data_IF_151926244091
#
_entry.id   IF_151926244091
#
_cell.length_a   1.000
_cell.length_b   1.000
_cell.length_c   1.000
_cell.angle_alpha   90.00
_cell.angle_beta   90.00
_cell.angle_gamma   90.00
#
_symmetry.space_group_name_H-M   'P 1'
#
loop_
_entity.id
_entity.type
_entity.pdbx_description
1 polymer ?
#
# COMPACT_ATOMS: atom_id res chain seq x y z
N UNK A 1 28.26 -20.05 5.74
CA UNK A 1 28.01 -19.30 4.60
C UNK A 1 26.72 -19.04 4.23
N UNK A 2 26.06 -20.73 3.35
CA UNK A 2 24.96 -20.21 3.01
C UNK A 2 23.79 -20.59 3.92
N UNK A 3 24.18 -21.34 4.84
CA UNK A 3 23.47 -21.54 5.53
C UNK A 3 22.56 -20.46 7.02
N UNK A 4 24.03 -19.84 7.17
CA UNK A 4 23.69 -18.39 7.81
C UNK A 4 22.72 -17.11 7.15
N UNK A 5 22.85 -17.32 5.95
CA UNK A 5 22.18 -16.22 5.10
C UNK A 5 20.46 -17.03 5.09
N UNK A 6 20.81 -18.13 5.20
CA UNK A 6 19.11 -18.83 5.11
C UNK A 6 18.52 -18.38 6.43
N UNK A 7 19.57 -18.74 7.14
CA UNK A 7 18.13 -18.18 8.65
C UNK A 7 17.74 -16.96 8.61
N UNK A 8 18.29 -15.59 7.67
CA UNK A 8 18.01 -14.63 7.50
C UNK A 8 16.85 -14.63 6.65
N UNK A 9 16.72 -15.03 5.61
CA UNK A 9 15.94 -15.29 4.19
C UNK A 9 14.57 -15.02 4.40
N UNK A 10 13.89 -15.55 5.40
CA UNK A 10 12.20 -15.13 5.11
C UNK A 10 12.06 -13.75 5.60
N UNK A 11 13.03 -13.51 6.64
CA UNK A 11 13.19 -11.91 7.54
C UNK A 11 13.47 -10.81 6.32
N UNK A 12 14.15 -10.93 5.60
CA UNK A 12 14.56 -10.05 4.34
C UNK A 12 13.92 -9.99 3.39
N UNK A 13 12.88 -11.12 2.94
CA UNK A 13 11.88 -11.04 1.81
C UNK A 13 10.70 -10.57 3.02
N UNK A 14 10.19 -10.91 4.00
CA UNK A 14 9.35 -9.81 4.57
C UNK A 14 9.95 -8.36 4.74
N UNK A 15 11.12 -7.85 4.81
CA UNK A 15 11.47 -6.51 4.79
C UNK A 15 11.47 -6.21 3.30
N UNK A 16 11.75 -6.35 2.48
CA UNK A 16 12.21 -6.15 1.11
C UNK A 16 10.21 -6.31 0.80
N UNK A 17 9.51 -7.04 1.14
CA UNK A 17 7.82 -7.15 0.82
C UNK A 17 7.58 -5.51 1.20
N UNK A 18 7.37 -5.49 2.23
CA UNK A 18 6.98 -4.35 3.06
C UNK A 18 7.38 -2.80 2.38
N UNK A 19 8.93 -2.66 1.70
CA UNK A 19 9.39 -1.61 0.89
C UNK A 19 9.16 -1.73 -0.37
N UNK A 20 8.60 -2.94 -1.18
CA UNK A 20 8.66 -2.56 -2.51
C UNK A 20 7.29 -2.98 -3.17
N UNK A 21 6.13 -3.70 -2.11
CA UNK A 21 5.03 -3.96 -2.29
C UNK A 21 4.66 -5.31 -3.59
N UNK A 22 5.93 -5.81 -3.60
CA UNK A 22 5.94 -7.22 -4.57
C UNK A 22 6.67 -8.15 -4.09
N UNK A 23 6.06 -8.99 -4.47
CA UNK A 23 6.80 -10.30 -3.66
C UNK A 23 8.00 -10.95 -4.80
N UNK A 24 7.36 -10.61 -5.72
CA UNK A 24 8.59 -11.29 -7.12
C UNK A 24 9.99 -10.34 -6.89
N UNK A 25 9.39 -9.06 -6.83
CA UNK A 25 10.69 -7.94 -6.71
C UNK A 25 11.19 -8.02 -5.07
N UNK A 26 10.60 -8.41 -4.51
CA UNK A 26 10.93 -8.69 -2.70
C UNK A 26 12.21 -10.01 -3.02
N UNK A 27 11.74 -11.06 -3.76
CA UNK A 27 12.50 -12.49 -3.65
C UNK A 27 13.57 -12.16 -4.50
N UNK A 28 13.66 -11.27 -5.75
CA UNK A 28 14.71 -10.58 -6.69
C UNK A 28 15.40 -10.08 -5.47
N UNK A 29 14.90 -8.98 -4.64
CA UNK A 29 16.00 -8.04 -3.95
C UNK A 29 16.75 -8.66 -2.77
N UNK A 30 16.11 -10.34 -2.44
CA UNK A 30 16.76 -11.21 -1.78
C UNK A 30 17.43 -11.62 -2.36
N UNK A 31 17.76 -12.05 -3.77
CA UNK A 31 18.60 -13.23 -4.43
C UNK A 31 19.71 -12.08 -4.65
N UNK A 32 19.95 -10.57 -4.67
CA UNK A 32 20.80 -10.07 -5.15
C UNK A 32 21.35 -9.39 -4.13
N UNK A 33 20.85 -10.02 -2.63
CA UNK A 33 21.41 -9.49 -1.17
C UNK A 33 22.23 -10.75 -1.42
N UNK A 34 21.96 -12.20 -1.21
CA UNK A 34 22.44 -13.36 -1.18
C UNK A 34 23.92 -13.15 -2.37
N UNK A 35 23.80 -12.57 -3.10
CA UNK A 35 25.60 -12.57 -4.73
C UNK A 35 25.96 -11.22 -3.41
N UNK A 36 25.43 -10.43 -3.01
CA UNK A 36 26.31 -9.12 -2.25
C UNK A 36 26.72 -9.97 -0.84
N UNK A 37 26.38 -10.76 -0.38
CA UNK A 37 26.92 -11.05 0.68
C UNK A 37 28.05 -11.99 0.41
N UNK A 38 28.17 -12.62 -0.97
CA UNK A 38 28.84 -14.00 -1.30
C UNK A 38 29.95 -13.12 -2.05
N UNK A 39 29.83 -12.21 -2.21
CA UNK A 39 31.60 -11.35 -2.71
C UNK A 39 31.78 -10.52 -1.24
N UNK A 40 31.42 -10.37 -0.33
CA UNK A 40 31.37 -9.25 0.74
C UNK A 40 32.58 -10.14 1.90
N UNK A 41 33.60 -9.98 2.48
CA UNK A 41 34.06 -10.47 3.29
C UNK A 41 33.48 -10.14 4.76
N UNK A 42 32.81 -10.33 5.04
CA UNK A 42 31.73 -10.22 6.27
C UNK A 42 32.20 -11.36 7.67
N UNK A 43 33.62 -11.55 7.75
CA UNK A 43 34.33 -12.29 9.09
C UNK A 43 34.51 -11.21 9.93
N UNK A 44 34.30 -9.85 9.94
CA UNK A 44 34.25 -8.82 10.65
C UNK A 44 33.29 -8.20 11.26
N UNK A 45 31.80 -8.92 10.34
CA UNK A 45 30.43 -8.20 10.36
C UNK A 45 30.10 -8.46 11.76
N UNK A 46 30.32 -7.66 13.15
CA UNK A 46 29.51 -8.22 14.37
C UNK A 46 27.82 -8.83 14.34
N UNK A 47 27.15 -7.95 13.15
CA UNK A 47 25.86 -7.81 13.43
C UNK A 47 25.34 -8.69 11.54
N UNK A 48 25.24 -9.64 11.52
CA UNK A 48 25.71 -10.17 10.25
C UNK A 48 23.34 -10.23 9.92
N UNK A 49 22.83 -10.12 10.47
CA UNK A 49 21.14 -9.75 10.34
C UNK A 49 21.25 -8.07 9.83
N UNK A 50 21.45 -7.27 10.90
CA UNK A 50 21.68 -6.06 10.40
C UNK A 50 22.27 -5.56 9.11
N UNK A 51 23.06 -6.17 8.73
CA UNK A 51 24.23 -5.82 7.83
C UNK A 51 22.90 -6.24 6.70
N UNK A 52 22.48 -7.47 6.56
CA UNK A 52 21.99 -8.34 5.40
C UNK A 52 20.81 -7.17 5.42
N UNK A 53 19.86 -6.68 6.64
CA UNK A 53 18.79 -5.69 6.40
C UNK A 53 18.94 -4.78 5.77
N UNK A 54 20.59 -3.87 6.10
CA UNK A 54 20.77 -2.74 5.26
C UNK A 54 21.45 -3.05 3.78
N UNK A 55 21.93 -4.32 3.57
CA UNK A 55 22.16 -4.38 2.34
C UNK A 55 20.96 -4.49 1.45
N UNK A 56 19.73 -5.32 2.01
CA UNK A 56 18.23 -5.36 1.50
C UNK A 56 17.93 -3.79 1.04
N UNK A 57 17.77 -2.74 2.07
CA UNK A 57 17.25 -1.49 1.87
C UNK A 57 17.98 -1.02 1.24
N UNK A 58 19.27 -1.02 0.87
CA UNK A 58 19.80 -0.17 -0.60
C UNK A 58 19.02 -0.93 -2.08
N UNK A 59 18.54 -1.81 -2.08
CA UNK A 59 18.92 -2.90 -2.96
C UNK A 59 17.15 -2.38 -3.09
N UNK A 60 16.23 -2.23 -2.25
CA UNK A 60 15.14 -1.98 -2.44
C UNK A 60 14.81 -0.17 -2.69
N UNK A 61 15.39 0.68 -2.31
CA UNK A 61 15.89 1.90 -2.56
C UNK A 61 16.22 2.42 -3.95
N UNK A 62 17.30 1.14 -4.29
CA UNK A 62 17.72 1.89 -6.32
C UNK A 62 16.67 1.15 -7.00
N UNK A 63 15.67 -0.02 -6.66
CA UNK A 63 14.78 -0.14 -7.76
C UNK A 63 13.46 0.58 -7.02
N UNK A 64 12.82 1.45 -6.24
CA UNK A 64 12.47 2.40 -5.90
C UNK A 64 12.52 3.50 -6.79
N UNK A 65 13.97 3.69 -7.04
CA UNK A 65 14.30 5.21 -7.63
C UNK A 65 14.15 4.86 -8.61
N UNK A 66 14.64 3.47 -9.38
CA UNK A 66 14.46 3.13 -11.07
C UNK A 66 13.11 2.96 -11.43
N UNK A 67 12.16 2.83 -10.50
CA UNK A 67 10.76 2.97 -11.10
C UNK A 67 10.19 4.42 -11.21
N UNK A 68 10.73 5.32 -10.05
CA UNK A 68 9.95 6.90 -10.26
C UNK A 68 10.99 7.11 -11.24
N UNK A 69 11.93 6.75 -12.22
CA UNK A 69 12.54 7.15 -13.52
C UNK A 69 11.63 6.79 -14.43
N UNK A 70 11.53 5.49 -14.46
CA UNK A 70 10.72 4.85 -15.56
C UNK A 70 8.97 5.56 -15.97
N UNK A 71 8.68 5.84 -14.62
CA UNK A 71 7.57 6.31 -14.86
C UNK A 71 6.83 7.61 -15.47
N UNK A 72 8.21 8.19 -15.83
CA UNK A 72 8.31 9.49 -16.37
C UNK A 72 8.05 9.71 -18.10
N UNK A 73 8.01 7.86 -18.16
CA UNK A 73 8.15 7.56 -19.56
C UNK A 73 6.56 6.94 -20.39
N UNK A 74 5.98 6.99 -21.13
CA UNK A 74 4.80 5.97 -20.89
C UNK A 74 5.14 4.92 -21.64
N UNK A 75 4.67 3.58 -20.54
CA UNK A 75 4.32 2.76 -20.52
C UNK A 75 3.55 1.91 -21.12
N UNK A 76 3.28 1.39 -21.96
CA UNK A 76 2.25 0.04 -22.81
C UNK A 76 2.26 -0.88 -21.44
N UNK A 77 0.77 -0.77 -21.49
CA UNK A 77 0.75 -2.73 -20.41
C UNK A 77 1.47 -3.47 -20.37
N UNK A 78 2.15 -3.91 -19.63
CA UNK A 78 3.25 -5.29 -19.54
C UNK A 78 2.53 -6.47 -18.52
N UNK A 79 1.97 -7.03 -18.94
CA UNK A 79 1.39 -7.95 -17.92
C UNK A 79 2.56 -8.52 -17.40
N UNK A 80 2.46 -8.15 -16.04
CA UNK A 80 3.44 -8.94 -14.42
C UNK A 80 3.47 -10.44 -14.38
N UNK A 81 3.73 -11.38 -15.29
CA UNK A 81 3.96 -12.67 -14.95
C UNK A 81 4.29 -13.41 -13.14
N UNK A 82 3.79 -14.23 -12.47
CA UNK A 82 4.13 -14.99 -12.35
C UNK A 82 4.72 -15.06 -10.75
N UNK A 83 3.57 -14.35 -9.94
CA UNK A 83 3.73 -14.24 -8.75
C UNK A 83 2.91 -15.49 -7.18
N UNK A 84 2.78 -16.29 -6.62
CA UNK A 84 1.42 -17.12 -6.13
C UNK A 84 0.78 -16.08 -5.39
N UNK A 85 -0.97 -16.20 -5.99
CA UNK A 85 -1.53 -15.30 -5.37
C UNK A 85 -1.73 -16.01 -4.12
N UNK A 86 -1.55 -17.44 -3.39
CA UNK A 86 -1.89 -17.16 -2.10
C UNK A 86 -0.81 -17.21 -1.08
N UNK A 87 0.24 -16.99 -1.34
CA UNK A 87 1.35 -16.79 -0.52
C UNK A 87 1.20 -14.81 -0.74
N UNK A 88 0.94 -13.88 -1.49
CA UNK A 88 1.16 -12.72 -1.92
C UNK A 88 -0.70 -12.63 -0.86
N UNK A 89 -1.55 -13.46 -0.51
CA UNK A 89 -2.30 -13.23 0.19
C UNK A 89 -2.11 -12.81 2.06
N UNK A 90 -1.20 -14.14 2.27
CA UNK A 90 -0.59 -14.71 3.22
C UNK A 90 0.19 -13.39 4.10
N UNK A 91 1.00 -13.12 2.92
CA UNK A 91 2.02 -12.29 3.46
C UNK A 91 1.31 -10.78 3.19
N UNK A 92 0.15 -10.08 2.68
CA UNK A 92 -0.26 -8.74 2.76
C UNK A 92 -1.13 -8.91 3.99
N UNK A 93 -1.94 -9.76 4.49
CA UNK A 93 -2.13 -9.62 5.83
C UNK A 93 -1.83 -9.70 7.14
N UNK A 94 -0.42 -10.67 7.22
CA UNK A 94 0.69 -10.36 8.15
C UNK A 94 1.52 -8.93 8.15
N UNK A 95 1.26 -8.16 6.93
CA UNK A 95 1.43 -6.73 6.90
C UNK A 95 0.55 -5.77 7.33
N UNK A 96 -0.32 -6.13 6.89
CA UNK A 96 -1.83 -5.26 6.78
C UNK A 96 -2.17 -3.94 5.84
N UNK A 97 -2.41 -5.05 4.68
CA UNK A 97 -2.72 -4.13 3.45
C UNK A 97 -2.80 -2.55 3.10
N UNK A 98 -3.68 -2.59 3.93
CA UNK A 98 -3.92 -1.04 4.43
C UNK A 98 -2.59 -0.25 4.59
N UNK A 99 -1.66 -0.68 5.57
CA UNK A 99 -0.11 -0.21 5.77
C UNK A 99 0.51 -0.06 4.78
N UNK A 100 0.18 -1.00 3.37
CA UNK A 100 1.54 -1.38 2.16
C UNK A 100 0.88 -0.25 1.07
N UNK A 101 -0.59 0.21 0.74
CA UNK A 101 -1.23 1.15 0.39
C UNK A 101 -0.40 2.56 0.76
N UNK A 102 -0.45 2.56 1.88
CA UNK A 102 0.11 3.80 2.58
C UNK A 102 1.51 4.01 2.08
N UNK A 103 2.02 3.29 2.35
CA UNK A 103 3.75 2.85 1.92
C UNK A 103 4.10 3.26 0.70
N UNK A 104 2.96 2.92 -0.21
CA UNK A 104 3.19 3.05 -1.68
C UNK A 104 3.39 4.77 -2.59
N UNK A 105 2.52 5.68 -1.34
CA UNK A 105 2.56 7.02 -1.49
C UNK A 105 3.74 8.18 -0.91
N UNK A 106 4.39 7.01 -0.17
CA UNK A 106 5.44 7.52 0.08
C UNK A 106 6.94 7.52 -0.66
N UNK A 107 7.51 8.51 -0.85
CA UNK A 107 8.52 8.72 -1.43
C UNK A 107 9.37 7.91 -0.79
N UNK A 108 10.72 7.39 -2.02
CA UNK A 108 11.66 5.96 -1.50
C UNK A 108 11.99 6.14 -0.57
N UNK A 109 12.99 7.43 -0.14
CA UNK A 109 13.76 7.57 0.89
C UNK A 109 12.71 7.75 2.01
N UNK A 110 11.74 8.26 2.36
CA UNK A 110 10.49 8.43 3.36
C UNK A 110 10.15 7.04 3.63
N UNK A 111 10.14 6.02 2.49
CA UNK A 111 9.48 4.44 3.07
C UNK A 111 10.32 3.47 3.93
N UNK A 112 11.36 4.16 2.59
CA UNK A 112 13.08 3.12 3.57
C UNK A 112 13.02 3.86 5.24
N UNK A 113 12.90 5.21 5.34
CA UNK A 113 13.02 5.73 6.49
C UNK A 113 12.43 5.31 7.66
N UNK A 114 10.95 4.78 7.08
CA UNK A 114 10.11 4.93 8.02
C UNK A 114 9.94 3.25 8.15
N UNK A 115 10.18 2.28 7.24
CA UNK A 115 9.96 1.01 7.58
C UNK A 115 10.94 0.42 8.92
N UNK A 116 12.69 1.05 8.04
CA UNK A 116 13.44 -0.01 9.00
C UNK A 116 13.20 1.07 10.67
N UNK A 117 12.99 2.27 10.65
CA UNK A 117 12.92 2.90 12.06
C UNK A 117 11.49 2.48 12.95
N UNK A 118 10.51 2.61 12.23
CA UNK A 118 9.15 2.71 12.91
C UNK A 118 8.86 1.09 12.66
N UNK A 119 8.99 0.25 11.76
CA UNK A 119 8.61 -0.66 11.93
C UNK A 119 9.69 -2.29 12.43
N UNK A 120 11.34 -1.83 12.02
CA UNK A 120 12.24 -2.99 12.22
C UNK A 120 13.03 -2.24 13.46
N UNK A 121 12.89 -1.28 14.15
CA UNK A 121 13.16 -0.34 15.18
C UNK A 121 14.91 -0.04 15.04
N UNK A 122 15.48 0.23 13.94
CA UNK A 122 16.76 0.24 13.43
C UNK A 122 17.48 1.56 13.74
N UNK A 123 18.01 2.04 14.65
CA UNK A 123 18.83 3.35 15.24
C UNK A 123 19.01 4.46 13.49
N UNK A 124 18.39 5.23 13.61
CA UNK A 124 18.98 6.46 12.53
C UNK A 124 20.18 6.74 12.13
N UNK A 125 21.26 6.37 12.77
CA UNK A 125 22.71 6.35 12.81
C UNK A 125 22.93 5.10 11.56
N UNK A 126 22.19 4.14 11.86
CA UNK A 126 22.51 2.98 10.84
C UNK A 126 22.09 2.69 9.63
N UNK A 127 20.52 3.91 9.71
CA UNK A 127 19.54 3.59 8.04
C UNK A 127 20.38 5.22 7.54
N UNK A 128 21.06 6.39 7.99
CA UNK A 128 21.85 7.18 7.62
C UNK A 128 22.22 6.93 5.99
N UNK A 129 23.50 5.90 6.05
CA UNK A 129 24.33 5.98 5.18
C UNK A 129 23.54 4.84 3.93
N UNK A 130 22.61 4.39 4.34
CA UNK A 130 21.63 3.54 3.49
C UNK A 130 21.06 4.13 2.67
N UNK A 131 20.52 5.99 3.31
CA UNK A 131 19.43 6.86 2.46
C UNK A 131 20.89 7.98 2.07
N UNK A 132 22.29 7.62 2.22
CA UNK A 132 23.24 8.63 1.87
C UNK A 132 22.73 10.07 2.80
N UNK A 133 22.47 10.24 4.04
CA UNK A 133 22.19 11.16 4.64
C UNK A 133 22.79 11.50 5.60
N UNK A 134 22.25 12.71 6.63
CA UNK A 134 22.63 12.55 7.77
C UNK A 134 21.75 12.03 8.84
N UNK A 135 21.94 11.59 9.71
CA UNK A 135 20.72 10.97 11.13
C UNK A 135 19.68 11.78 11.22
N UNK A 136 19.84 12.52 11.49
CA UNK A 136 19.06 13.90 11.59
C UNK A 136 18.23 14.44 10.49
N UNK A 137 18.51 14.13 9.25
CA UNK A 137 17.95 14.21 7.84
C UNK A 137 16.87 13.24 7.25
N UNK A 138 17.30 11.98 7.95
CA UNK A 138 16.61 10.37 8.18
C UNK A 138 15.66 10.76 9.09
N UNK A 139 15.85 11.41 10.18
CA UNK A 139 14.50 11.33 11.05
C UNK A 139 13.94 12.41 10.98
N UNK A 140 14.09 13.37 10.19
CA UNK A 140 12.75 14.18 9.16
C UNK A 140 12.06 13.31 8.16
N UNK A 141 12.81 12.48 7.18
CA UNK A 141 12.06 11.88 6.43
C UNK A 141 11.47 10.75 7.47
N UNK A 142 11.60 10.05 8.32
CA UNK A 142 10.89 9.26 8.83
C UNK A 142 9.41 9.76 9.48
N UNK A 143 9.60 11.36 9.86
CA UNK A 143 8.76 11.95 10.67
C UNK A 143 8.03 12.40 9.51
N UNK A 144 8.30 13.15 8.19
CA UNK A 144 6.97 12.99 6.94
C UNK A 144 6.36 11.92 7.01
N UNK A 145 7.32 10.74 6.89
CA UNK A 145 6.29 9.47 6.42
C UNK A 145 5.23 9.40 7.58
N UNK A 146 5.76 9.31 9.06
CA UNK A 146 4.57 8.95 10.06
C UNK A 146 3.68 9.85 9.84
N UNK A 147 3.61 11.25 9.55
CA UNK A 147 2.70 12.18 9.55
C UNK A 147 1.46 11.62 8.40
N UNK A 148 2.10 11.08 7.12
CA UNK A 148 1.53 10.89 5.91
C UNK A 148 0.71 9.71 6.82
N UNK A 149 1.18 8.61 6.96
CA UNK A 149 0.59 7.07 7.75
C UNK A 149 -0.61 7.09 8.52
N UNK A 150 0.00 8.00 9.66
CA UNK A 150 -0.89 8.72 10.51
C UNK A 150 -2.71 8.97 10.43
N UNK A 151 -2.40 9.95 9.26
CA UNK A 151 -4.11 10.22 8.94
C UNK A 151 -4.09 11.33 9.50
N UNK A 152 -5.32 11.61 9.77
CA UNK A 152 -6.19 12.62 10.72
C UNK A 152 -6.02 11.80 12.23
N UNK A 153 -6.47 12.57 13.20
CA UNK A 153 -6.84 12.18 14.27
C UNK A 153 -8.17 11.23 14.46
N UNK A 154 -7.97 9.98 15.36
CA UNK A 154 -9.32 9.66 15.35
C UNK A 154 -10.31 10.04 15.90
N UNK A 155 -10.76 10.46 15.55
CA UNK A 155 -12.20 10.75 15.74
C UNK A 155 -13.53 9.85 16.00
N UNK A 156 -14.76 9.96 16.47
CA UNK A 156 -15.75 9.23 16.70
C UNK A 156 -16.47 9.02 15.40
N UNK A 157 -16.46 10.08 14.46
CA UNK A 157 -16.87 10.15 13.01
C UNK A 157 -16.14 9.20 12.60
N UNK A 158 -14.69 9.41 12.35
CA UNK A 158 -13.95 8.80 11.23
C UNK A 158 -14.03 7.04 11.89
N UNK A 159 -14.14 6.87 12.81
CA UNK A 159 -14.64 5.37 13.37
C UNK A 159 -15.72 4.83 12.85
N UNK A 160 -17.02 5.85 13.49
CA UNK A 160 -18.53 5.66 12.20
C UNK A 160 -18.53 5.61 10.84
N UNK A 161 -17.49 6.34 10.06
CA UNK A 161 -17.31 6.24 8.58
C UNK A 161 -16.37 5.15 8.26
N UNK A 162 -15.40 4.28 9.04
CA UNK A 162 -14.95 3.30 8.50
C UNK A 162 -16.05 2.27 8.41
N UNK A 163 -16.64 1.92 10.23
CA UNK A 163 -17.57 0.84 9.73
C UNK A 163 -18.32 1.00 8.93
N UNK A 164 -19.57 2.26 8.65
CA UNK A 164 -20.03 1.99 7.02
C UNK A 164 -19.38 1.85 6.18
N UNK A 165 -17.75 1.95 5.89
CA UNK A 165 -16.97 1.85 4.23
C UNK A 165 -16.32 0.36 4.57
N UNK A 166 -16.39 -0.33 5.52
CA UNK A 166 -15.64 -1.69 5.73
C UNK A 166 -17.08 -2.38 5.35
N UNK A 167 -18.47 -2.22 6.42
CA UNK A 167 -19.92 -2.74 5.54
C UNK A 167 -20.12 -3.10 4.13
N UNK A 168 -20.19 -1.97 3.37
CA UNK A 168 -20.00 -1.38 2.16
C UNK A 168 -19.23 -2.37 1.07
N UNK A 169 -17.76 -2.75 1.81
CA UNK A 169 -17.19 -3.53 0.97
C UNK A 169 -16.97 -4.53 1.12
N UNK A 170 -17.54 -5.07 2.45
CA UNK A 170 -17.53 -6.55 2.55
C UNK A 170 -18.52 -7.15 1.73
N UNK A 171 -19.75 -6.36 1.65
CA UNK A 171 -21.39 -6.59 0.78
C UNK A 171 -20.76 -6.43 -0.77
N UNK A 172 -20.14 -6.09 -1.12
CA UNK A 172 -19.72 -5.53 -2.61
C UNK A 172 -18.59 -6.67 -2.88
N UNK A 173 -17.67 -7.79 -1.91
CA UNK A 173 -16.80 -8.96 -1.74
C UNK A 173 -17.44 -9.56 -2.08
N UNK A 174 -19.11 -9.91 -1.55
CA UNK A 174 -19.85 -11.09 -1.34
C UNK A 174 -21.09 -10.82 -2.94
N UNK A 175 -20.97 -10.08 -3.05
CA UNK A 175 -22.43 -9.62 -4.25
C UNK A 175 -23.37 -9.54 -3.63
N UNK A 176 -23.46 -8.82 -2.12
CA UNK A 176 -24.63 -8.97 -1.75
C UNK A 176 -25.17 -7.17 -1.78
N UNK A 177 -26.53 -7.88 -2.65
CA UNK A 177 -26.94 -6.39 -2.85
C UNK A 177 -27.90 -5.97 -1.84
N UNK A 178 -28.82 -6.87 -0.88
CA UNK A 178 -29.63 -6.75 0.25
C UNK A 178 -28.62 -5.70 1.56
N UNK A 179 -27.33 -6.13 1.37
CA UNK A 179 -26.20 -5.76 2.23
C UNK A 179 -26.11 -4.14 1.73
N UNK A 180 -25.63 -4.11 0.66
CA UNK A 180 -25.56 -2.91 0.30
C UNK A 180 -26.63 -1.72 -0.06
N UNK A 181 -27.97 -2.15 0.43
CA UNK A 181 -29.07 -1.31 0.31
C UNK A 181 -29.21 -0.90 1.61
N UNK A 182 -28.26 -1.47 2.77
CA UNK A 182 -28.50 -1.25 4.36
C UNK A 182 -27.58 0.40 4.63
N UNK A 183 -26.59 0.42 3.96
CA UNK A 183 -25.38 1.56 3.61
C UNK A 183 -25.35 2.21 2.75
N UNK A 184 -26.53 2.17 2.03
CA UNK A 184 -26.53 3.14 0.66
C UNK A 184 -27.51 4.06 0.75
N UNK A 185 -27.65 5.55 1.04
CA UNK A 185 -28.76 6.24 0.75
C UNK A 185 -29.90 5.82 -0.27
N UNK A 186 -31.12 5.69 -0.13
CA UNK A 186 -31.95 5.52 -1.47
C UNK A 186 -32.10 6.33 -2.77
N UNK A 187 -31.40 7.55 -2.53
CA UNK A 187 -30.93 8.60 -3.72
C UNK A 187 -29.91 8.66 -3.85
N UNK A 188 -28.69 7.48 -3.36
CA UNK A 188 -27.64 7.90 -3.70
C UNK A 188 -27.19 7.96 -5.06
N UNK A 189 -25.70 8.81 -4.92
CA UNK A 189 -25.26 9.25 -6.47
C UNK A 189 -23.90 8.72 -5.94
N UNK A 190 -23.42 8.12 -7.89
CA UNK A 190 -21.91 7.43 -7.15
C UNK A 190 -21.21 7.76 -9.25
N UNK A 191 -20.67 8.53 -8.87
CA UNK A 191 -19.80 9.59 -10.00
C UNK A 191 -18.55 8.39 -10.45
N UNK A 192 -18.14 8.56 -11.52
CA UNK A 192 -16.68 8.36 -12.06
C UNK A 192 -16.06 9.18 -12.91
N UNK A 193 -14.80 8.43 -13.23
CA UNK A 193 -13.96 9.73 -14.15
C UNK A 193 -13.91 8.24 -15.36
N UNK A 194 -14.44 6.95 -15.40
CA UNK A 194 -14.67 6.28 -16.15
C UNK A 194 -16.31 6.44 -16.75
N UNK A 195 -16.79 5.34 -18.20
CA UNK A 195 -18.36 5.14 -18.51
C UNK A 195 -18.49 4.46 -17.28
N UNK A 196 -19.89 4.21 -17.03
CA UNK A 196 -20.89 5.06 -16.99
C UNK A 196 -20.58 6.66 -15.97
N UNK A 197 -19.94 8.19 -16.19
CA UNK A 197 -19.92 8.99 -15.45
C UNK A 197 -20.73 9.10 -14.29
N UNK A 198 -22.19 8.93 -14.39
CA UNK A 198 -22.79 9.23 -13.17
C UNK A 198 -23.81 7.71 -13.08
N UNK A 199 -24.09 7.61 -11.96
CA UNK A 199 -25.47 6.59 -11.53
C UNK A 199 -26.25 7.01 -10.18
N UNK A 200 -27.65 6.97 -10.36
CA UNK A 200 -28.28 6.89 -9.28
C UNK A 200 -29.30 6.04 -8.72
N UNK A 201 -29.57 6.32 -7.28
CA UNK A 201 -30.12 5.20 -6.67
C UNK A 201 -29.46 3.63 -6.11
N UNK A 202 -29.87 3.68 -4.65
CA UNK A 202 -29.72 2.18 -4.28
C UNK A 202 -29.21 1.40 -5.37
N UNK A 203 -30.37 0.80 -5.60
CA UNK A 203 -30.73 -0.52 -6.37
C UNK A 203 -29.88 -0.61 -7.35
N UNK A 204 -29.62 0.23 -8.41
CA UNK A 204 -28.83 0.62 -9.39
C UNK A 204 -27.37 0.57 -9.03
N UNK A 205 -27.02 1.56 -8.40
CA UNK A 205 -25.81 1.13 -7.43
C UNK A 205 -25.14 0.13 -6.96
N UNK A 206 -25.82 -0.86 -6.38
CA UNK A 206 -25.65 -1.95 -5.53
C UNK A 206 -25.45 -2.97 -6.68
N UNK A 207 -26.56 -2.85 -7.39
CA UNK A 207 -26.03 -3.77 -8.52
C UNK A 207 -24.44 -4.11 -9.99
N UNK A 208 -24.25 -2.58 -9.93
CA UNK A 208 -23.43 -2.23 -10.88
C UNK A 208 -22.13 -2.77 -9.88
N UNK A 209 -21.99 -2.25 -8.68
CA UNK A 209 -20.90 -2.56 -7.69
C UNK A 209 -21.32 -3.95 -7.60
N UNK A 210 -22.00 -5.05 -7.82
CA UNK A 210 -22.15 -6.40 -7.33
C UNK A 210 -21.36 -7.05 -9.20
N UNK A 211 -21.84 -6.43 -9.84
CA UNK A 211 -21.20 -6.97 -11.45
C UNK A 211 -19.66 -6.29 -11.88
N UNK A 212 -19.21 -5.55 -11.40
CA UNK A 212 -18.03 -5.01 -11.71
C UNK A 212 -16.98 -4.73 -10.70
N UNK A 213 -17.30 -4.80 -9.59
CA UNK A 213 -16.45 -4.47 -7.96
C UNK A 213 -16.26 -6.27 -7.82
N UNK A 214 -16.76 -6.84 -7.84
CA UNK A 214 -16.46 -8.55 -7.16
C UNK A 214 -15.20 -8.66 -7.10
N UNK A 215 -14.19 -8.83 -8.04
CA UNK A 215 -12.58 -9.08 -8.20
C UNK A 215 -11.62 -8.29 -7.37
N UNK A 216 -11.99 -7.24 -7.93
CA UNK A 216 -11.27 -6.21 -7.01
C UNK A 216 -11.59 -5.49 -5.97
N UNK A 217 -12.37 -5.55 -5.47
CA UNK A 217 -12.86 -5.41 -4.17
C UNK A 217 -12.36 -6.36 -3.18
N UNK A 218 -11.44 -7.49 -3.50
CA UNK A 218 -10.66 -8.21 -2.84
C UNK A 218 -9.40 -7.54 -2.10
N UNK A 219 -9.28 -6.41 -2.60
CA UNK A 219 -8.16 -5.65 -2.89
C UNK A 219 -8.22 -3.86 -2.55
N UNK A 220 -9.33 -4.03 -1.69
CA UNK A 220 -9.61 -2.98 -1.11
C UNK A 220 -9.72 -2.76 0.17
N UNK A 221 -9.40 -1.66 0.59
CA UNK A 221 -9.21 -1.22 1.64
C UNK A 221 -9.36 0.45 2.76
N UNK A 222 -10.16 0.26 3.18
CA UNK A 222 -10.37 1.93 4.11
C UNK A 222 -9.03 2.78 3.84
N UNK A 223 -9.60 3.69 3.54
CA UNK A 223 -8.09 5.12 3.74
C UNK A 223 -8.95 6.19 4.01
N UNK A 224 -8.10 7.60 4.07
CA UNK A 224 -8.63 8.54 4.05
C UNK A 224 -8.01 9.32 2.24
N UNK A 225 -8.58 9.96 1.78
CA UNK A 225 -8.15 10.12 0.67
C UNK A 225 -8.22 11.91 0.48
N UNK A 226 -6.86 12.30 0.73
CA UNK A 226 -7.21 14.06 0.85
C UNK A 226 -7.94 14.57 1.85
N UNK A 227 -7.99 13.56 3.21
CA UNK A 227 -8.36 14.21 4.32
C UNK A 227 -10.28 13.71 4.56
N UNK A 228 -10.75 12.62 2.98
CA UNK A 228 -12.18 12.54 3.37
C UNK A 228 -11.93 11.03 3.25
N UNK A 229 -13.11 10.24 3.84
CA UNK A 229 -13.32 9.28 4.20
C UNK A 229 -13.32 8.43 2.65
N UNK A 230 -12.39 7.40 2.58
CA UNK A 230 -12.75 6.34 1.45
C UNK A 230 -12.33 5.11 1.07
N UNK A 231 -12.36 4.42 0.59
CA UNK A 231 -11.22 3.40 -0.07
C UNK A 231 -10.40 3.33 -0.90
N UNK A 232 -9.76 2.33 -1.09
CA UNK A 232 -8.38 2.25 -2.18
C UNK A 232 -8.46 0.40 -2.86
N UNK A 233 -8.64 0.61 -3.98
CA UNK A 233 -8.59 -0.58 -4.06
C UNK A 233 -7.04 -0.97 -4.93
N UNK A 234 -6.05 -1.71 -4.41
CA UNK A 234 -4.68 -1.49 -4.27
C UNK A 234 -4.13 -2.96 -4.99
N UNK A 235 -4.62 -3.80 -5.79
CA UNK A 235 -3.74 -4.81 -6.58
C UNK A 235 -2.33 -5.06 -6.23
N UNK A 236 -1.28 -5.83 -5.65
CA UNK A 236 -0.04 -5.91 -5.35
C UNK A 236 0.77 -4.42 -4.66
N UNK A 237 -0.15 -3.95 -3.50
CA UNK A 237 0.39 -2.91 -2.77
C UNK A 237 0.23 -1.35 -4.19
N UNK A 238 -0.65 -1.07 -5.32
CA UNK A 238 -0.36 -0.56 -5.98
C UNK A 238 -2.10 -0.16 -6.67
N UNK A 239 -2.34 1.61 -6.17
CA UNK A 239 -3.58 2.00 -5.74
C UNK A 239 -4.10 1.99 -7.39
N UNK A 240 -5.21 1.89 -7.99
CA UNK A 240 -5.69 1.64 -9.10
C UNK A 240 -6.84 1.76 -9.50
N UNK A 241 -7.76 2.01 -8.10
CA UNK A 241 -8.78 3.04 -8.08
C UNK A 241 -9.28 3.21 -6.75
N UNK A 242 -9.54 4.92 -6.90
CA UNK A 242 -9.70 5.34 -5.25
C UNK A 242 -11.43 5.84 -4.98
N UNK A 243 -11.62 5.43 -4.10
CA UNK A 243 -13.56 5.61 -4.00
C UNK A 243 -13.55 6.49 -3.00
N UNK A 244 -14.32 7.79 -3.18
CA UNK A 244 -13.94 8.90 -1.91
C UNK A 244 -15.59 8.69 -1.71
N UNK A 245 -15.89 8.75 -0.68
CA UNK A 245 -17.32 8.99 -0.11
C UNK A 245 -17.91 10.05 0.59
N UNK A 246 -18.89 10.46 0.68
CA UNK A 246 -19.89 10.94 1.42
C UNK A 246 -20.97 10.69 1.89
N UNK A 247 -20.77 10.67 3.33
CA UNK A 247 -21.41 9.71 4.30
C UNK A 247 -22.32 10.34 5.12
N UNK A 248 -23.26 10.72 5.47
CA UNK A 248 -24.34 11.28 6.52
C UNK A 248 -25.09 10.20 7.43
N UNK A 249 -25.04 10.20 8.72
CA UNK A 249 -25.30 9.60 9.56
C UNK A 249 -24.97 8.14 9.39
N UNK A 250 -25.23 7.19 8.56
CA UNK A 250 -24.78 5.57 8.81
C UNK A 250 -25.14 5.01 7.26
N UNK A 251 -24.95 6.70 6.19
CA UNK A 251 -25.26 5.94 5.08
C UNK A 251 -24.76 6.64 3.89
N UNK A 252 -24.54 6.04 3.05
CA UNK A 252 -23.04 6.73 1.62
C UNK A 252 -24.36 7.17 1.18
N UNK A 253 -24.34 9.09 0.98
CA UNK A 253 -24.97 9.28 -0.03
C UNK A 253 -24.96 9.78 -1.06
N UNK A 254 -23.11 9.75 -1.21
CA UNK A 254 -22.30 9.69 -2.78
C UNK A 254 -21.21 9.27 -2.54
N UNK A 255 -20.82 8.94 -3.60
CA UNK A 255 -19.36 8.46 -3.57
C UNK A 255 -18.97 8.30 -5.17
N UNK A 256 -17.65 9.19 -5.45
CA UNK A 256 -16.96 8.79 -6.51
C UNK A 256 -15.84 8.26 -6.63
N UNK A 257 -15.69 7.07 -7.95
CA UNK A 257 -14.85 6.80 -8.26
C UNK A 257 -13.80 7.36 -9.21
N UNK A 258 -12.69 6.75 -8.71
CA UNK A 258 -11.50 7.80 -9.49
C UNK A 258 -10.29 6.45 -10.21
N UNK A 259 -10.61 6.02 -11.30
CA UNK A 259 -9.70 5.19 -11.90
C UNK A 259 -8.54 6.14 -12.64
N UNK A 260 -8.54 7.46 -13.66
CA UNK A 260 -7.63 7.95 -14.31
C UNK A 260 -6.10 8.01 -13.46
N UNK A 261 -5.15 7.31 -14.59
CA UNK A 261 -4.06 7.46 -13.38
C UNK A 261 -3.13 8.39 -13.09
N UNK A 262 -3.63 9.36 -14.00
CA UNK A 262 -3.43 11.04 -13.73
C UNK A 262 -3.65 11.54 -12.32
N UNK A 263 -5.33 11.22 -12.50
CA UNK A 263 -6.01 11.76 -10.74
C UNK A 263 -5.15 10.94 -9.90
N UNK A 264 -5.32 10.14 -9.63
CA UNK A 264 -4.61 8.95 -8.82
C UNK A 264 -3.34 9.74 -8.23
N UNK A 265 -2.19 9.47 -9.13
CA UNK A 265 -1.22 10.36 -8.82
C UNK A 265 -1.09 11.98 -7.68
N UNK A 266 -1.87 12.00 -7.89
CA UNK A 266 -2.15 13.65 -7.54
C UNK A 266 -2.95 13.11 -6.03
N UNK A 267 -3.52 12.23 -5.48
CA UNK A 267 -4.03 11.77 -4.11
C UNK A 267 -3.58 11.82 -3.23
N UNK A 268 -3.70 12.47 -2.22
CA UNK A 268 -3.08 12.39 -0.72
C UNK A 268 -4.22 11.49 -0.22
N UNK A 269 -3.09 9.77 0.03
CA UNK A 269 -3.70 8.38 0.78
C UNK A 269 -3.08 8.39 2.07
N UNK A 270 -4.13 7.79 3.04
CA UNK A 270 -3.72 7.89 4.44
C UNK A 270 -4.39 6.56 5.18
N UNK A 271 -4.31 6.09 6.08
CA UNK A 271 -4.69 5.37 6.67
C UNK A 271 -6.37 5.90 7.67
N UNK A 272 -7.06 5.20 7.34
CA UNK A 272 -8.44 5.37 7.98
C UNK A 272 -8.94 4.84 9.47
#
# INVERSE_FOLDING_TARGET
MADEFETHRERLRGVAYRMLGSLSEADDAVQEAWLRYHRADTRDVGNLGGWLTTVTARICLDLLRARGSRREQPLEDMPVSGADPEQEVVLADAVGRALLVVLETLAPAERIAFVLHDVLAVPFAEIAPVLDRSPEATKKLAGRARRKVRGATPSADLARHRRVITTFLEAVREGDVPGLLTVLAPDVVRRADVAPPVLRGARNVAEEAKLLSRERARYAEPALIDGRPGAVVAPRGRVTIALLFTISGERITEYEVVAGPGRIRGLSISVL
#
